data_IF_981080718846
#
_entry.id   IF_981080718846
#
_cell.length_a   1.000
_cell.length_b   1.000
_cell.length_c   1.000
_cell.angle_alpha   90.00
_cell.angle_beta   90.00
_cell.angle_gamma   90.00
#
_symmetry.space_group_name_H-M   'P 1'
#
loop_
_entity.id
_entity.type
_entity.pdbx_description
1 polymer ?
#
# COMPACT_ATOMS: atom_id res chain seq x y z
N UNK A 1 27.49 -33.89 24.48
CA UNK A 1 26.28 -34.55 24.72
C UNK A 1 25.49 -33.53 24.49
N UNK A 2 24.85 -33.19 22.70
CA UNK A 2 24.66 -33.59 22.23
C UNK A 2 23.32 -34.38 21.33
N UNK A 3 22.83 -33.16 20.31
CA UNK A 3 21.88 -33.88 19.33
C UNK A 3 21.60 -32.31 18.83
N UNK A 4 22.10 -31.61 18.27
CA UNK A 4 22.36 -32.35 16.68
C UNK A 4 21.97 -33.01 16.40
N UNK A 5 20.33 -33.20 15.48
CA UNK A 5 20.13 -33.48 14.16
C UNK A 5 18.50 -33.37 14.59
N UNK A 6 18.20 -31.91 13.66
CA UNK A 6 17.44 -32.00 12.62
C UNK A 6 17.83 -31.22 11.57
N UNK A 7 18.99 -30.87 10.18
CA UNK A 7 19.12 -29.91 9.88
C UNK A 7 19.30 -31.34 8.81
N UNK A 8 18.54 -32.13 7.93
CA UNK A 8 18.12 -32.37 6.21
C UNK A 8 16.64 -32.41 6.14
N UNK A 9 15.95 -31.54 4.90
CA UNK A 9 15.11 -32.19 4.27
C UNK A 9 15.48 -31.26 3.15
N UNK A 10 16.47 -31.63 2.68
CA UNK A 10 16.68 -30.88 1.33
C UNK A 10 15.45 -31.34 0.23
N UNK A 11 14.68 -30.24 -0.57
CA UNK A 11 13.90 -30.08 -1.71
C UNK A 11 14.23 -29.27 -2.65
N UNK A 12 15.47 -29.98 -3.45
CA UNK A 12 15.02 -29.40 -4.78
C UNK A 12 13.77 -29.27 -5.34
N UNK A 13 13.42 -27.96 -5.65
CA UNK A 13 12.20 -27.35 -6.38
C UNK A 13 12.33 -26.27 -7.29
N UNK A 14 12.21 -26.75 -8.57
CA UNK A 14 12.53 -25.82 -9.92
C UNK A 14 11.96 -24.68 -10.30
N UNK A 15 12.13 -23.41 -9.74
CA UNK A 15 11.80 -22.59 -10.39
C UNK A 15 11.01 -22.72 -11.89
N UNK A 16 9.16 -22.55 -11.19
CA UNK A 16 8.33 -22.34 -12.69
C UNK A 16 8.45 -20.35 -12.74
N UNK A 17 8.99 -20.22 -13.74
CA UNK A 17 8.70 -18.58 -14.19
C UNK A 17 7.12 -18.63 -14.66
N UNK A 18 6.66 -18.88 -14.40
CA UNK A 18 4.76 -19.42 -15.20
C UNK A 18 3.59 -18.14 -14.57
N UNK A 19 4.52 -16.61 -14.48
CA UNK A 19 3.87 -16.03 -14.21
C UNK A 19 3.58 -14.86 -15.19
N UNK A 20 4.39 -15.50 -16.31
CA UNK A 20 4.72 -14.42 -17.76
C UNK A 20 3.89 -15.15 -19.03
N UNK A 21 3.23 -16.17 -18.73
CA UNK A 21 2.68 -16.82 -20.06
C UNK A 21 1.17 -16.57 -20.15
N UNK A 22 0.51 -15.81 -20.49
CA UNK A 22 -1.09 -16.31 -21.32
C UNK A 22 -1.69 -15.36 -22.21
N UNK A 23 -0.94 -15.58 -23.41
CA UNK A 23 -0.97 -15.03 -24.65
C UNK A 23 -2.43 -14.74 -24.85
N UNK A 24 -2.11 -13.00 -25.08
CA UNK A 24 -3.09 -12.39 -25.47
C UNK A 24 -2.64 -10.96 -25.54
N UNK A 25 -1.78 -10.55 -26.75
CA UNK A 25 -1.07 -9.77 -27.23
C UNK A 25 -0.80 -8.62 -25.70
N UNK A 26 -0.32 -9.21 -24.78
CA UNK A 26 0.16 -8.22 -24.08
C UNK A 26 0.95 -7.04 -24.00
N UNK A 27 -0.12 -5.64 -23.84
CA UNK A 27 1.06 -4.44 -23.96
C UNK A 27 2.14 -4.47 -22.44
N UNK A 28 3.13 -4.73 -22.82
CA UNK A 28 4.04 -4.91 -22.23
C UNK A 28 4.34 -3.27 -21.07
N UNK A 29 4.12 -3.30 -19.62
CA UNK A 29 4.44 -2.76 -18.78
C UNK A 29 5.20 -1.68 -19.40
N UNK A 30 6.51 -1.80 -19.70
CA UNK A 30 7.73 -1.09 -20.03
C UNK A 30 6.90 -0.43 -21.28
N UNK A 31 6.62 -1.12 -22.67
CA UNK A 31 6.14 -0.57 -23.41
C UNK A 31 5.26 1.16 -23.18
N UNK A 32 4.22 0.71 -22.24
CA UNK A 32 3.31 1.78 -21.55
C UNK A 32 3.81 2.81 -21.40
N UNK A 33 4.75 2.50 -20.15
CA UNK A 33 5.42 3.46 -19.56
C UNK A 33 6.60 4.38 -20.24
N UNK A 34 7.14 3.43 -21.15
CA UNK A 34 8.16 4.32 -22.36
C UNK A 34 7.49 5.09 -23.18
N UNK A 35 5.98 4.77 -23.94
CA UNK A 35 5.57 5.94 -24.41
C UNK A 35 4.92 7.09 -23.55
N UNK A 36 4.78 6.42 -22.43
CA UNK A 36 4.04 7.62 -21.42
C UNK A 36 5.13 8.95 -21.36
N UNK A 37 6.51 8.40 -20.96
CA UNK A 37 7.49 9.06 -20.97
C UNK A 37 7.89 10.25 -22.29
N UNK A 38 8.13 9.48 -23.34
CA UNK A 38 7.92 10.16 -24.48
C UNK A 38 6.96 11.30 -25.34
N UNK A 39 5.64 11.12 -24.54
CA UNK A 39 4.32 12.30 -24.66
C UNK A 39 4.68 13.45 -23.59
N UNK A 40 5.95 13.29 -22.74
CA UNK A 40 6.12 14.02 -21.76
C UNK A 40 5.28 14.00 -20.32
N UNK A 41 4.86 12.79 -19.75
CA UNK A 41 4.04 12.72 -18.90
C UNK A 41 5.26 12.22 -17.61
N UNK A 42 5.40 12.76 -16.53
CA UNK A 42 6.27 11.88 -15.71
C UNK A 42 5.86 11.13 -14.85
N UNK A 43 6.34 9.54 -15.15
CA UNK A 43 5.61 8.28 -14.86
C UNK A 43 6.30 8.20 -13.55
N UNK A 44 6.77 8.75 -12.57
CA UNK A 44 7.23 8.88 -11.32
C UNK A 44 5.53 9.30 -10.47
N UNK A 45 5.02 9.68 -11.05
CA UNK A 45 3.12 10.64 -10.94
C UNK A 45 1.95 9.68 -10.95
N UNK A 46 2.48 8.62 -11.42
CA UNK A 46 1.38 7.68 -12.29
C UNK A 46 2.19 6.40 -11.51
N UNK A 47 0.89 5.06 -11.72
CA UNK A 47 0.99 3.70 -11.41
C UNK A 47 0.39 3.47 -12.33
N UNK A 48 1.08 1.73 -12.71
CA UNK A 48 0.45 0.74 -13.79
C UNK A 48 -0.21 -0.55 -12.75
N UNK A 49 -1.08 -1.15 -13.06
CA UNK A 49 -1.52 -1.98 -12.73
C UNK A 49 -2.13 -2.99 -13.16
N UNK A 50 -2.56 -4.08 -13.72
CA UNK A 50 -3.85 -4.91 -14.32
C UNK A 50 -4.41 -4.09 -15.50
N UNK A 51 -3.68 -3.69 -16.41
CA UNK A 51 -4.23 -2.70 -17.41
C UNK A 51 -5.00 -0.92 -16.84
N UNK A 52 -4.75 -0.39 -15.95
CA UNK A 52 -5.01 0.48 -15.62
C UNK A 52 -3.93 1.19 -15.20
N UNK A 53 -4.06 2.64 -15.53
CA UNK A 53 -3.04 3.90 -15.03
C UNK A 53 -3.73 4.87 -14.25
N UNK A 54 -3.46 4.45 -12.51
CA UNK A 54 -3.68 5.37 -11.50
C UNK A 54 -2.89 6.44 -11.86
N UNK A 55 -3.69 7.49 -11.65
CA UNK A 55 -3.21 9.12 -11.52
C UNK A 55 -2.34 9.59 -9.99
N UNK A 56 -1.80 9.56 -9.70
CA UNK A 56 -1.18 9.55 -8.14
C UNK A 56 -1.22 11.39 -7.54
N UNK A 57 -0.54 12.25 -8.75
CA UNK A 57 -1.04 13.86 -8.64
C UNK A 57 -0.75 14.10 -9.98
N UNK A 58 -2.33 14.69 -10.60
CA UNK A 58 -2.29 14.93 -11.46
C UNK A 58 -1.31 16.38 -11.71
N UNK A 59 -0.80 17.00 -10.99
CA UNK A 59 0.22 18.07 -11.40
C UNK A 59 1.18 17.77 -12.04
N UNK A 60 1.93 16.94 -11.11
CA UNK A 60 3.15 16.60 -11.10
C UNK A 60 3.27 15.05 -12.20
N UNK A 61 2.36 14.84 -12.43
CA UNK A 61 2.66 13.84 -14.04
C UNK A 61 2.19 14.71 -15.24
N UNK A 62 2.34 15.67 -15.21
CA UNK A 62 1.86 16.53 -16.27
C UNK A 62 0.96 15.58 -17.48
N UNK A 63 0.08 14.86 -17.04
CA UNK A 63 -0.90 14.32 -17.49
C UNK A 63 -2.04 14.68 -18.37
N UNK A 64 -1.98 16.21 -19.04
CA UNK A 64 -3.35 16.91 -19.82
C UNK A 64 -3.80 15.85 -20.19
N UNK A 65 -5.03 16.69 -21.02
CA UNK A 65 -6.10 16.41 -21.83
C UNK A 65 -5.44 15.73 -22.94
N UNK A 66 -4.56 16.38 -23.75
CA UNK A 66 -4.24 16.55 -24.85
C UNK A 66 -3.28 15.09 -24.78
N UNK A 67 -2.35 14.94 -23.95
CA UNK A 67 -1.41 13.72 -23.89
C UNK A 67 -2.52 12.50 -23.58
N UNK A 68 -3.37 12.20 -22.77
CA UNK A 68 -4.58 11.12 -22.64
C UNK A 68 -5.11 11.14 -24.03
N UNK A 69 -5.53 11.91 -24.68
CA UNK A 69 -6.10 11.45 -26.16
C UNK A 69 -5.22 10.90 -27.06
N UNK A 70 -4.17 11.38 -27.05
CA UNK A 70 -2.70 10.72 -27.42
C UNK A 70 -2.56 9.06 -27.04
N UNK A 71 -2.88 8.66 -25.90
CA UNK A 71 -2.20 8.28 -24.86
C UNK A 71 -3.67 6.26 -25.37
N UNK A 72 -4.75 7.24 -25.72
CA UNK A 72 -5.82 6.39 -25.63
C UNK A 72 -5.82 6.26 -26.91
N UNK A 73 -5.77 6.78 -28.02
CA UNK A 73 -5.57 6.48 -29.60
C UNK A 73 -5.04 5.27 -29.71
N UNK A 74 -3.19 4.80 -29.00
CA UNK A 74 -2.50 3.61 -29.24
C UNK A 74 -2.90 2.72 -28.57
N UNK A 75 -3.33 2.74 -26.84
CA UNK A 75 -3.73 1.82 -26.20
C UNK A 75 -5.17 1.87 -25.55
N UNK A 76 -6.15 1.43 -26.40
CA UNK A 76 -7.57 1.75 -26.18
C UNK A 76 -7.86 0.54 -24.63
N UNK A 77 -7.25 -0.35 -24.43
CA UNK A 77 -7.69 -1.49 -23.71
C UNK A 77 -7.02 -0.97 -22.52
N UNK A 78 -6.27 0.00 -22.14
CA UNK A 78 -5.54 0.65 -21.00
C UNK A 78 -6.75 1.64 -20.67
N UNK A 79 -7.30 1.53 -19.41
CA UNK A 79 -7.95 2.51 -18.49
C UNK A 79 -7.18 3.16 -17.55
N UNK A 80 -7.71 4.79 -18.09
CA UNK A 80 -7.28 5.73 -17.13
C UNK A 80 -7.98 6.21 -15.35
N UNK A 81 -7.26 6.07 -14.58
CA UNK A 81 -8.47 6.72 -13.40
C UNK A 81 -7.84 7.67 -12.57
N UNK A 82 -8.82 8.49 -12.94
CA UNK A 82 -8.42 10.25 -12.38
C UNK A 82 -9.41 10.26 -11.55
N UNK A 83 -9.36 9.31 -10.54
CA UNK A 83 -9.96 9.72 -9.30
C UNK A 83 -9.40 10.61 -8.37
N UNK A 84 -10.24 11.67 -7.82
CA UNK A 84 -9.83 12.74 -7.09
C UNK A 84 -9.77 11.96 -5.77
N UNK A 85 -10.64 11.44 -5.14
CA UNK A 85 -9.97 10.46 -3.83
C UNK A 85 -8.86 9.57 -4.02
N UNK A 86 -8.24 8.73 -4.90
CA UNK A 86 -7.22 8.06 -5.09
C UNK A 86 -6.01 8.79 -4.67
N UNK A 87 -5.90 10.48 -5.64
CA UNK A 87 -5.26 11.16 -5.55
C UNK A 87 -4.89 11.66 -4.09
N UNK A 88 -5.89 12.29 -3.35
CA UNK A 88 -6.02 12.57 -2.06
C UNK A 88 -5.14 11.48 -0.92
N UNK A 89 -5.37 10.09 -1.31
CA UNK A 89 -4.95 8.83 -0.26
C UNK A 89 -3.64 8.87 -1.06
N UNK A 90 -3.30 9.01 -2.36
CA UNK A 90 -1.66 9.01 -2.72
C UNK A 90 -0.79 10.03 -2.20
N UNK A 91 -1.49 11.22 -1.88
CA UNK A 91 -0.89 12.63 -1.59
C UNK A 91 -0.13 12.37 -0.17
N UNK A 92 -1.60 11.73 0.78
CA UNK A 92 -1.27 11.37 2.19
C UNK A 92 0.14 10.27 2.45
N UNK A 93 -0.63 9.11 1.49
CA UNK A 93 0.76 8.19 1.72
C UNK A 93 1.91 8.65 1.44
N UNK A 94 2.11 9.29 0.27
CA UNK A 94 3.42 9.66 -0.06
C UNK A 94 4.14 10.42 1.06
N UNK A 95 3.84 10.82 1.71
CA UNK A 95 4.40 11.96 2.77
C UNK A 95 4.85 10.51 3.91
N UNK A 96 4.60 9.83 4.41
CA UNK A 96 4.80 8.81 4.87
C UNK A 96 5.86 7.74 4.40
N UNK A 97 5.48 7.45 3.26
CA UNK A 97 6.41 6.79 2.49
C UNK A 97 7.88 7.22 2.40
N UNK A 98 8.12 9.12 1.94
CA UNK A 98 9.13 9.70 1.68
C UNK A 98 9.65 9.72 2.88
N UNK A 99 9.55 9.35 4.00
CA UNK A 99 10.39 9.22 4.95
C UNK A 99 10.90 7.85 5.18
N UNK A 100 9.95 6.97 5.10
CA UNK A 100 10.26 5.44 5.55
C UNK A 100 11.11 4.80 4.52
N UNK A 101 10.79 4.96 3.13
CA UNK A 101 11.86 4.56 1.96
C UNK A 101 13.50 4.95 1.58
N UNK A 102 14.22 3.87 1.63
CA UNK A 102 15.40 3.78 1.16
C UNK A 102 15.11 3.70 -0.52
N UNK A 103 16.34 4.35 -0.78
CA UNK A 103 17.03 3.51 -2.35
C UNK A 103 17.20 2.02 -2.31
N UNK A 104 16.74 1.48 -3.70
CA UNK A 104 16.86 0.44 -3.97
C UNK A 104 16.64 -0.71 -2.95
N UNK A 105 15.45 0.08 -2.35
CA UNK A 105 15.14 -0.92 -0.68
C UNK A 105 13.98 -2.34 -1.73
N UNK A 106 14.10 -3.51 -1.22
CA UNK A 106 13.20 -4.93 -1.39
C UNK A 106 12.50 -4.51 -0.13
N UNK A 107 10.77 -4.39 -1.15
CA UNK A 107 9.99 -4.12 -0.22
C UNK A 107 9.10 -5.66 -0.59
N UNK A 108 8.04 -6.49 0.69
CA UNK A 108 7.60 -7.17 0.66
C UNK A 108 6.13 -6.28 0.69
N UNK A 109 5.17 -6.67 0.00
CA UNK A 109 3.85 -6.17 -0.48
C UNK A 109 3.17 -7.41 -0.07
N UNK A 110 1.96 -7.42 0.95
CA UNK A 110 0.93 -8.59 0.90
C UNK A 110 -0.17 -8.41 -0.22
N UNK A 111 -0.46 -8.93 -0.76
CA UNK A 111 -1.58 -8.47 -2.17
C UNK A 111 -2.90 -9.12 -1.90
N UNK A 112 -2.94 -10.67 -1.18
CA UNK A 112 -4.12 -10.78 -1.20
C UNK A 112 -5.28 -10.28 -0.68
N UNK A 113 -4.97 -9.17 -0.47
CA UNK A 113 -6.51 -8.28 -0.41
C UNK A 113 -6.15 -7.16 -1.04
N UNK A 114 -7.47 -6.70 -1.46
CA UNK A 114 -7.67 -4.86 -2.10
C UNK A 114 -6.92 -4.32 -1.21
N UNK A 115 -7.16 -3.60 0.14
CA UNK A 115 -6.05 -2.68 0.91
C UNK A 115 -4.15 -2.96 0.14
N UNK A 116 -3.63 -4.67 0.33
CA UNK A 116 -2.81 -5.01 -0.78
C UNK A 116 -2.76 -4.37 -1.55
N UNK A 117 -3.81 -4.44 -2.85
CA UNK A 117 -3.54 -4.24 -4.01
C UNK A 117 -3.29 -2.86 -3.81
N UNK A 118 -4.01 -1.88 -3.44
CA UNK A 118 -3.84 -0.60 -3.14
C UNK A 118 -2.60 -0.22 -2.78
N UNK A 119 -2.02 -0.44 -1.56
CA UNK A 119 -0.84 -0.72 -1.05
C UNK A 119 0.32 -0.58 -2.36
N UNK A 120 0.13 -1.97 -3.23
CA UNK A 120 0.95 -2.10 -4.25
C UNK A 120 1.32 -1.19 -5.32
N UNK A 121 -0.59 -0.41 -5.77
CA UNK A 121 -0.18 0.66 -6.36
C UNK A 121 0.16 1.64 -6.27
N UNK A 122 0.19 2.15 -4.61
CA UNK A 122 0.78 3.43 -4.03
C UNK A 122 2.34 3.18 -4.06
N UNK A 123 3.02 2.09 -4.06
CA UNK A 123 4.60 1.99 -3.71
C UNK A 123 4.65 1.55 -5.55
N UNK A 124 4.16 1.46 -6.42
CA UNK A 124 4.59 0.94 -8.15
C UNK A 124 5.32 2.07 -8.85
N UNK A 125 5.03 3.72 -8.23
CA UNK A 125 6.04 4.38 -9.20
C UNK A 125 7.34 5.26 -8.19
N UNK A 126 7.60 4.06 -7.09
CA UNK A 126 9.09 4.60 -6.11
C UNK A 126 9.59 3.68 -6.79
N UNK A 127 9.28 2.33 -7.58
CA UNK A 127 10.59 1.29 -8.34
C UNK A 127 10.79 2.28 -9.47
N UNK A 128 10.36 3.35 -9.51
CA UNK A 128 11.03 4.41 -10.60
C UNK A 128 11.56 5.94 -10.01
N UNK A 129 11.06 6.01 -8.75
CA UNK A 129 11.80 6.83 -7.88
C UNK A 129 12.87 6.73 -7.30
N UNK A 130 12.91 5.37 -7.19
CA UNK A 130 14.36 4.65 -5.75
C UNK A 130 14.71 3.86 -6.14
N UNK A 131 14.43 3.64 -7.66
CA UNK A 131 14.62 2.23 -7.51
C UNK A 131 14.26 0.93 -6.92
N UNK A 132 13.32 1.01 -5.98
CA UNK A 132 12.91 -0.23 -4.83
C UNK A 132 12.16 -1.09 -5.58
N UNK A 133 12.37 -2.47 -5.21
CA UNK A 133 12.15 -3.59 -5.37
C UNK A 133 10.82 -4.14 -5.12
N UNK A 134 9.54 -4.47 -5.46
CA UNK A 134 8.44 -4.65 -4.70
C UNK A 134 8.44 -6.29 -4.82
N UNK A 135 8.14 -7.30 -3.98
CA UNK A 135 7.96 -8.51 -3.84
C UNK A 135 6.70 -8.91 -3.54
N UNK A 136 5.46 -9.02 -4.48
CA UNK A 136 4.37 -9.26 -4.19
C UNK A 136 4.38 -10.72 -3.30
N UNK A 137 3.62 -11.25 -2.71
CA UNK A 137 3.44 -12.41 -2.04
C UNK A 137 1.98 -12.60 -1.40
N UNK A 138 1.41 -13.92 -2.37
CA UNK A 138 -0.43 -14.31 -2.17
C UNK A 138 0.00 -16.00 -1.44
N UNK A 139 0.11 -15.88 -0.28
CA UNK A 139 0.45 -16.92 0.70
C UNK A 139 1.52 -18.24 0.58
N UNK A 140 1.98 -18.06 -0.91
CA UNK A 140 2.95 -19.24 -0.30
C UNK A 140 4.28 -19.03 -1.54
N UNK A 141 6.23 -19.45 -0.75
CA UNK A 141 6.73 -19.05 -1.36
C UNK A 141 7.58 -17.66 -0.94
N UNK A 142 8.25 -17.37 0.03
CA UNK A 142 9.35 -16.62 0.26
C UNK A 142 10.48 -17.48 0.30
N UNK A 143 11.36 -17.74 -0.52
CA UNK A 143 12.52 -18.32 -0.47
C UNK A 143 13.51 -17.60 -0.98
N UNK A 144 14.88 -17.28 0.59
CA UNK A 144 15.84 -17.20 -0.16
C UNK A 144 16.26 -15.18 -0.52
N UNK A 145 15.23 -14.35 -0.18
CA UNK A 145 14.91 -12.81 -0.88
C UNK A 145 15.57 -11.85 0.77
N UNK A 146 16.53 -11.16 0.60
CA UNK A 146 16.72 -11.00 1.38
C UNK A 146 15.51 -9.06 1.09
N UNK A 147 14.75 -9.05 2.06
CA UNK A 147 13.57 -8.39 2.39
C UNK A 147 14.25 -7.31 3.46
N UNK A 148 14.17 -5.94 2.57
CA UNK A 148 14.81 -4.37 3.63
C UNK A 148 13.13 -4.60 4.39
N UNK A 149 11.87 -3.74 3.85
CA UNK A 149 11.13 -3.49 4.47
C UNK A 149 9.99 -4.66 4.54
N UNK A 150 8.37 -4.16 5.18
CA UNK A 150 7.51 -5.10 4.84
C UNK A 150 6.17 -4.03 5.23
N UNK A 151 5.48 -4.18 4.01
CA UNK A 151 4.05 -3.63 4.08
C UNK A 151 2.98 -3.57 4.85
N UNK A 152 3.09 -2.87 6.25
CA UNK A 152 1.51 -2.80 6.78
C UNK A 152 0.46 -2.20 6.36
N UNK A 153 -0.50 -3.13 6.51
CA UNK A 153 -1.52 -2.21 5.87
C UNK A 153 -2.71 -1.79 6.98
N UNK A 154 -2.14 -0.87 7.94
CA UNK A 154 -2.68 -0.56 8.97
C UNK A 154 -3.07 0.99 8.99
N UNK A 155 -4.35 1.18 9.10
CA UNK A 155 -4.93 2.25 8.60
C UNK A 155 -4.73 3.11 9.53
N UNK A 156 -5.69 4.23 9.33
CA UNK A 156 -5.42 5.07 10.76
C UNK A 156 -6.91 5.55 11.72
N UNK A 157 -7.50 4.28 11.12
CA UNK A 157 -8.76 4.25 12.25
C UNK A 157 -8.19 2.43 13.07
N UNK A 158 -7.29 1.82 12.76
CA UNK A 158 -6.88 1.01 13.55
C UNK A 158 -5.85 0.94 14.17
N UNK A 159 -5.19 2.54 13.88
CA UNK A 159 -3.91 2.74 14.71
C UNK A 159 -5.09 3.77 16.23
N UNK A 160 -6.14 4.33 15.72
CA UNK A 160 -6.08 4.93 16.93
C UNK A 160 -7.30 4.08 17.59
N UNK A 161 -8.25 2.93 17.31
CA UNK A 161 -8.62 1.82 17.87
C UNK A 161 -7.23 1.33 18.84
N UNK A 162 -5.67 0.54 18.27
CA UNK A 162 -5.39 0.31 19.16
C UNK A 162 -5.27 1.41 20.24
N UNK A 163 -4.37 2.28 19.92
CA UNK A 163 -4.01 3.18 20.96
C UNK A 163 -5.29 3.43 22.09
N UNK A 164 -6.57 3.26 21.48
CA UNK A 164 -7.38 3.98 22.73
C UNK A 164 -7.62 2.41 23.31
N UNK A 165 -7.37 1.36 23.34
CA UNK A 165 -7.31 -0.25 23.41
C UNK A 165 -6.55 -0.44 24.29
N UNK A 166 -5.35 0.47 24.52
CA UNK A 166 -4.20 0.36 25.04
C UNK A 166 -4.42 0.92 26.59
N UNK A 167 -4.70 2.51 26.16
CA UNK A 167 -5.21 3.18 26.92
C UNK A 167 -6.59 2.73 28.08
N UNK A 168 -7.47 2.01 27.57
CA UNK A 168 -8.79 1.19 28.34
C UNK A 168 -8.16 -0.02 29.11
N UNK A 169 -6.76 -0.82 28.75
CA UNK A 169 -6.35 -1.96 28.98
C UNK A 169 -5.75 -1.67 30.37
N UNK A 170 -5.29 0.04 30.74
CA UNK A 170 -4.51 0.33 31.49
C UNK A 170 -2.51 0.61 30.93
N UNK A 171 -2.64 -0.24 29.80
CA UNK A 171 -0.92 -0.20 28.77
C UNK A 171 -0.73 1.04 29.07
N UNK A 172 -1.42 2.10 29.15
CA UNK A 172 -1.18 3.35 28.87
C UNK A 172 -0.63 3.52 27.16
N UNK A 173 -0.08 4.53 26.62
CA UNK A 173 0.05 4.60 25.37
C UNK A 173 1.83 4.03 24.82
N UNK A 174 1.97 3.55 25.90
CA UNK A 174 3.46 3.05 25.48
C UNK A 174 3.57 1.65 24.55
N UNK A 175 2.62 0.77 24.04
CA UNK A 175 2.74 -0.63 23.47
C UNK A 175 2.46 0.00 22.27
N UNK A 176 1.74 0.93 22.04
CA UNK A 176 1.16 1.95 20.34
C UNK A 176 2.73 2.84 20.13
N UNK A 177 3.68 2.80 21.20
CA UNK A 177 4.72 3.38 20.68
C UNK A 177 5.80 3.10 20.19
N UNK A 178 5.90 1.24 20.39
CA UNK A 178 7.06 0.31 20.43
C UNK A 178 6.97 -0.16 18.45
N UNK A 179 5.41 0.48 18.16
CA UNK A 179 5.04 -0.28 16.57
C UNK A 179 6.11 0.51 15.09
N UNK A 180 6.89 0.99 15.76
CA UNK A 180 7.66 1.92 14.19
C UNK A 180 8.69 1.25 14.44
N UNK A 181 9.09 -0.26 14.17
CA UNK A 181 9.89 -0.78 13.93
C UNK A 181 9.88 -0.64 12.34
N UNK A 182 11.71 0.11 12.07
CA UNK A 182 12.18 0.36 11.12
C UNK A 182 11.36 -0.74 9.55
N UNK A 183 11.98 -1.88 10.39
CA UNK A 183 11.20 -2.89 8.93
C UNK A 183 9.80 -2.90 9.00
N UNK A 184 8.99 -1.55 9.41
CA UNK A 184 7.67 -2.00 8.38
C UNK A 184 7.38 -0.58 7.89
N UNK A 185 7.11 -0.37 7.14
CA UNK A 185 6.37 0.57 5.97
C UNK A 185 4.91 0.61 6.18
N UNK A 186 3.94 1.99 6.34
CA UNK A 186 2.79 1.97 6.67
C UNK A 186 1.39 3.31 5.87
N UNK A 187 1.91 2.39 3.97
CA UNK A 187 1.34 3.58 3.79
C UNK A 187 -0.05 4.26 3.85
N UNK A 188 -0.92 3.46 4.65
CA UNK A 188 -2.57 4.00 5.14
C UNK A 188 -2.40 4.56 6.27
N UNK A 189 -1.28 4.82 7.22
CA UNK A 189 -1.44 5.07 8.37
C UNK A 189 -1.98 6.67 9.09
N UNK A 190 -2.17 7.35 7.99
CA UNK A 190 -2.61 8.59 7.69
C UNK A 190 -3.93 8.64 7.03
N UNK A 191 -4.67 7.87 6.29
CA UNK A 191 -5.83 7.47 5.89
C UNK A 191 -6.90 6.98 6.35
N UNK A 192 -8.20 7.34 5.92
CA UNK A 192 -9.09 7.17 6.48
C UNK A 192 -9.89 5.81 5.87
N UNK A 193 -10.44 4.93 6.73
CA UNK A 193 -10.91 3.60 6.30
C UNK A 193 -12.02 3.70 5.16
N UNK A 194 -12.57 4.87 5.43
CA UNK A 194 -13.53 5.90 4.82
C UNK A 194 -13.36 5.53 3.69
N UNK A 195 -12.22 6.36 3.13
CA UNK A 195 -11.84 7.02 1.56
C UNK A 195 -11.01 5.40 1.11
N UNK A 196 -10.76 4.69 2.54
CA UNK A 196 -10.11 3.38 1.14
C UNK A 196 -10.96 2.12 0.81
N UNK A 197 -12.17 2.13 1.81
CA UNK A 197 -13.18 1.30 0.78
C UNK A 197 -14.49 2.19 0.25
N UNK A 198 -14.34 3.54 0.12
CA UNK A 198 -14.84 4.04 -0.67
C UNK A 198 -14.49 4.44 -2.16
N UNK A 199 -12.98 4.24 -2.18
CA UNK A 199 -12.55 3.95 -3.38
C UNK A 199 -12.15 2.02 -3.86
N UNK A 200 -11.89 1.58 -2.65
CA UNK A 200 -12.28 0.18 -3.10
C UNK A 200 -13.37 -0.48 -4.05
N UNK A 201 -14.99 -0.15 -2.87
CA UNK A 201 -15.96 -0.29 -3.66
C UNK A 201 -16.37 0.61 -5.37
N UNK A 202 -15.60 1.41 -5.39
CA UNK A 202 -15.86 2.05 -7.06
C UNK A 202 -15.17 1.72 -7.95
N UNK A 203 -14.07 0.79 -7.71
CA UNK A 203 -12.81 0.10 -9.01
C UNK A 203 -12.48 -1.21 -8.47
N UNK A 204 -13.12 -1.80 -7.47
CA UNK A 204 -12.68 -3.09 -7.17
C UNK A 204 -13.99 -4.04 -7.36
N UNK A 205 -14.11 -4.72 -7.77
CA UNK A 205 -15.32 -5.49 -8.17
C UNK A 205 -15.82 -6.83 -7.33
N UNK A 206 -14.96 -6.95 -6.28
CA UNK A 206 -14.97 -7.97 -4.92
C UNK A 206 -14.65 -7.33 -3.69
N UNK A 207 -15.93 -6.61 -2.66
CA UNK A 207 -15.12 -6.84 -1.53
C UNK A 207 -14.42 -8.25 -1.11
N UNK A 208 -13.57 -8.10 -0.38
CA UNK A 208 -12.53 -9.72 0.11
C UNK A 208 -13.26 -10.29 0.92
N UNK A 209 -13.55 -11.54 1.15
CA UNK A 209 -14.35 -11.52 2.92
C UNK A 209 -13.64 -11.14 4.01
N UNK A 210 -14.45 -10.44 4.45
CA UNK A 210 -13.87 -10.10 6.14
C UNK A 210 -13.26 -10.92 6.70
N UNK A 211 -12.15 -11.05 7.20
CA UNK A 211 -11.57 -11.54 8.08
C UNK A 211 -12.20 -10.22 9.42
N UNK A 212 -12.87 -11.04 10.48
CA UNK A 212 -13.00 -10.82 11.54
C UNK A 212 -12.27 -10.38 12.33
N UNK A 213 -11.67 -9.33 11.85
CA UNK A 213 -10.63 -8.27 12.86
C UNK A 213 -11.50 -8.45 14.48
N UNK A 214 -10.95 -8.93 15.29
CA UNK A 214 -11.34 -9.16 16.92
C UNK A 214 -11.22 -7.20 17.45
N UNK A 215 -11.82 -6.89 17.11
CA UNK A 215 -11.76 -5.79 17.86
C UNK A 215 -12.11 -4.95 19.27
N UNK A 216 -11.61 -4.00 19.86
CA UNK A 216 -11.88 -3.70 21.26
C UNK A 216 -13.14 -2.58 21.08
N UNK A 217 -14.68 -3.70 21.56
CA UNK A 217 -15.97 -2.97 21.75
C UNK A 217 -15.77 -1.71 22.55
N UNK A 218 -15.13 -1.24 23.39
CA UNK A 218 -14.74 -0.14 24.17
C UNK A 218 -14.45 0.64 23.86
N UNK A 219 -13.09 0.44 22.57
CA UNK A 219 -12.56 0.99 21.65
C UNK A 219 -13.52 1.65 21.01
N UNK A 220 -13.92 0.75 19.63
CA UNK A 220 -14.97 1.13 18.62
C UNK A 220 -16.19 2.20 19.26
N UNK A 221 -16.88 1.81 20.27
CA UNK A 221 -18.27 2.77 21.00
C UNK A 221 -17.19 4.02 21.33
N UNK A 222 -16.32 4.24 21.94
CA UNK A 222 -15.58 5.28 22.44
C UNK A 222 -15.19 6.23 20.84
N UNK A 223 -14.98 5.45 19.58
CA UNK A 223 -14.57 5.84 18.84
C UNK A 223 -15.87 6.88 18.10
N UNK A 224 -17.06 6.27 17.84
CA UNK A 224 -18.40 6.54 17.33
C UNK A 224 -18.53 7.45 17.72
N UNK A 225 -18.50 7.52 19.58
CA UNK A 225 -19.42 8.86 20.00
C UNK A 225 -18.02 9.96 19.96
N UNK A 226 -16.72 9.93 19.81
CA UNK A 226 -15.87 10.87 20.10
C UNK A 226 -16.46 11.64 18.53
N UNK A 227 -16.31 10.66 17.17
CA UNK A 227 -16.23 10.80 15.72
C UNK A 227 -17.81 12.31 15.64
N UNK A 228 -18.91 11.70 16.49
CA UNK A 228 -19.90 13.11 16.22
C UNK A 228 -19.57 14.21 17.29
N UNK A 229 -18.52 14.05 17.56
CA UNK A 229 -18.02 15.49 18.52
C UNK A 229 -16.97 16.30 17.90
N UNK A 230 -15.78 15.61 17.81
CA UNK A 230 -14.72 15.63 16.95
C UNK A 230 -14.41 15.18 15.53
N UNK A 231 -14.91 15.26 14.44
CA UNK A 231 -14.22 13.98 13.45
C UNK A 231 -13.09 13.91 13.29
N UNK A 232 -12.39 15.04 13.38
CA UNK A 232 -10.75 14.72 13.31
C UNK A 232 -10.00 14.32 14.23
N UNK A 233 -10.74 13.46 15.19
CA UNK A 233 -10.33 13.03 16.49
C UNK A 233 -9.25 12.24 16.14
N UNK A 234 -9.14 10.71 15.64
CA UNK A 234 -7.80 10.08 15.07
C UNK A 234 -6.63 10.93 14.55
N UNK A 235 -6.90 11.70 13.69
CA UNK A 235 -5.67 12.67 13.13
C UNK A 235 -5.37 12.75 14.63
N UNK A 236 -6.09 13.47 15.55
CA UNK A 236 -5.47 14.70 16.95
C UNK A 236 -5.32 13.25 18.20
N UNK A 237 -5.42 12.34 17.97
CA UNK A 237 -4.36 11.20 18.67
C UNK A 237 -3.46 10.89 18.13
N UNK A 238 -3.02 10.29 16.98
CA UNK A 238 -1.86 10.11 16.25
C UNK A 238 -1.02 11.54 16.52
N UNK A 239 -1.27 12.58 16.44
CA UNK A 239 -0.04 13.85 16.84
C UNK A 239 -0.25 13.77 17.95
N UNK A 240 -0.79 13.73 19.03
CA UNK A 240 -0.68 13.40 20.13
C UNK A 240 0.11 12.29 20.89
N UNK A 241 0.46 11.35 20.67
CA UNK A 241 1.22 10.00 20.50
C UNK A 241 2.30 10.65 20.05
N UNK A 242 2.28 10.83 18.57
CA UNK A 242 3.69 11.67 17.95
C UNK A 242 4.38 12.35 18.91
N UNK A 243 3.84 13.68 19.74
CA UNK A 243 4.79 14.85 20.54
C UNK A 243 4.75 14.04 21.55
N UNK A 244 4.46 13.01 22.30
CA UNK A 244 4.71 12.26 23.51
C UNK A 244 6.26 11.30 23.39
N UNK A 245 6.12 11.17 21.95
CA UNK A 245 7.37 11.00 21.28
C UNK A 245 8.81 11.94 20.90
N UNK A 246 8.71 12.82 21.12
CA UNK A 246 9.91 13.85 21.06
C UNK A 246 10.22 14.22 22.68
#
# INVERSE_FOLDING_TARGET
MDNDNELNFLLDFKVNNEFENQELETTSKKSVLKFLSQIGVDTRFISFHQQKIYINNIRFSKFSKKKQEIFIKRFKEIAIIKSSLFQKIANKSSKTLSNSLNINDTILVPISSNLGKIAYILLEPYTRKYGVKLICFDEDEVNDIHINRVVSLLTLNQKAENILSDIFKGNGVVESLKSDDEKFIYPFINIDEKQLNDFISEYFFKLDESYEEKHDEIAISFMNFIECIIPQYKENILKSVKYLNK
#
